data_IF_416154213848
#
_entry.id   IF_416154213848
#
_cell.length_a   1.000
_cell.length_b   1.000
_cell.length_c   1.000
_cell.angle_alpha   90.00
_cell.angle_beta   90.00
_cell.angle_gamma   90.00
#
_symmetry.space_group_name_H-M   'P 1'
#
loop_
_entity.id
_entity.type
_entity.pdbx_description
1 polymer ?
#
# COMPACT_ATOMS: atom_id res chain seq x y z
N UNK A 1 -19.10 -1.45 -40.56
CA UNK A 1 -17.63 -0.78 -39.74
C UNK A 1 -18.64 -0.67 -38.25
N UNK A 2 -17.77 -1.97 -37.27
CA UNK A 2 -18.36 -1.77 -36.10
C UNK A 2 -17.16 -1.35 -35.10
N UNK A 3 -18.27 -0.02 -34.69
CA UNK A 3 -17.20 0.85 -33.68
C UNK A 3 -16.72 0.27 -32.26
N UNK A 4 -15.94 0.22 -31.89
CA UNK A 4 -15.75 -0.75 -30.74
C UNK A 4 -16.36 -0.26 -29.59
N UNK A 5 -16.74 -0.98 -28.69
CA UNK A 5 -17.42 -0.76 -27.46
C UNK A 5 -16.28 -0.07 -26.67
N UNK A 6 -16.53 1.03 -26.28
CA UNK A 6 -15.42 2.07 -25.32
C UNK A 6 -15.74 1.39 -24.06
N UNK A 7 -14.73 1.09 -23.34
CA UNK A 7 -14.54 0.10 -22.07
C UNK A 7 -14.86 1.37 -20.64
N UNK A 8 -15.72 1.20 -20.86
CA UNK A 8 -16.51 2.25 -19.63
C UNK A 8 -16.15 1.41 -18.37
N UNK A 9 -15.48 1.61 -17.75
CA UNK A 9 -15.48 1.19 -16.27
C UNK A 9 -16.71 1.53 -15.50
N UNK A 10 -17.41 0.71 -14.92
CA UNK A 10 -18.24 1.15 -14.25
C UNK A 10 -18.04 1.78 -13.16
N UNK A 11 -18.28 3.02 -12.55
CA UNK A 11 -18.19 3.97 -11.44
C UNK A 11 -17.86 3.12 -10.27
N UNK A 12 -18.94 2.20 -9.95
CA UNK A 12 -18.91 1.32 -8.94
C UNK A 12 -17.26 0.23 -9.33
N UNK A 13 -17.25 -0.16 -9.82
CA UNK A 13 -15.79 -0.73 -9.85
C UNK A 13 -14.64 -0.15 -9.01
N UNK A 14 -14.82 1.47 -9.59
CA UNK A 14 -13.88 1.91 -8.97
C UNK A 14 -13.62 1.99 -7.17
N UNK A 15 -15.12 1.98 -7.18
CA UNK A 15 -15.55 2.49 -5.55
C UNK A 15 -15.40 1.13 -4.83
N UNK A 16 -14.98 -0.33 -5.31
CA UNK A 16 -14.84 -1.44 -4.50
C UNK A 16 -13.73 -1.46 -4.59
N UNK A 17 -12.57 -0.86 -5.86
CA UNK A 17 -11.18 -1.09 -5.57
C UNK A 17 -10.78 -0.40 -4.63
N UNK A 18 -11.28 1.21 -4.40
CA UNK A 18 -11.10 1.80 -3.57
C UNK A 18 -10.76 1.78 -2.12
N UNK A 19 -11.73 0.59 -1.60
CA UNK A 19 -12.69 0.57 -0.33
C UNK A 19 -11.72 -1.10 0.38
N UNK A 20 -11.17 -1.53 -0.94
CA UNK A 20 -9.97 -2.63 -0.40
C UNK A 20 -8.65 -2.15 0.06
N UNK A 21 -7.94 -0.76 -0.03
CA UNK A 21 -6.93 -0.40 0.17
C UNK A 21 -6.72 -0.33 1.41
N UNK A 22 -7.44 0.31 2.40
CA UNK A 22 -7.74 0.20 3.73
C UNK A 22 -7.01 -0.74 4.15
N UNK A 23 -5.61 -0.98 5.01
CA UNK A 23 -4.88 -2.24 5.35
C UNK A 23 -5.86 -2.65 6.85
N UNK A 24 -7.11 -2.96 7.05
CA UNK A 24 -7.47 -3.59 8.43
C UNK A 24 -6.25 -4.45 9.22
N UNK A 25 -5.50 -4.18 9.77
CA UNK A 25 -4.54 -4.97 10.63
C UNK A 25 -5.45 -6.08 11.53
N UNK A 26 -5.55 -7.23 10.33
CA UNK A 26 -6.38 -8.45 10.95
C UNK A 26 -5.37 -9.13 11.68
N UNK A 27 -4.13 -9.28 11.75
CA UNK A 27 -3.04 -10.25 11.78
C UNK A 27 -2.22 -9.97 12.34
N UNK A 28 -1.11 -9.68 13.97
CA UNK A 28 0.09 -9.37 13.83
C UNK A 28 1.29 -10.64 13.61
N UNK A 29 1.61 -11.04 12.55
CA UNK A 29 2.61 -12.16 12.85
C UNK A 29 3.96 -12.04 13.33
N UNK A 30 4.27 -12.90 13.95
CA UNK A 30 5.29 -13.24 14.99
C UNK A 30 6.71 -12.70 14.03
N UNK A 31 6.67 -12.90 12.76
CA UNK A 31 8.07 -12.45 12.13
C UNK A 31 8.36 -11.11 12.50
N UNK A 32 7.00 -10.12 12.69
CA UNK A 32 7.22 -8.72 12.80
C UNK A 32 8.06 -8.14 14.02
N UNK A 33 7.76 -8.64 15.00
CA UNK A 33 8.00 -8.87 16.50
C UNK A 33 9.85 -8.89 16.73
N UNK A 34 10.13 -7.48 17.35
CA UNK A 34 11.66 -7.34 17.28
C UNK A 34 12.05 -7.51 18.97
N UNK A 35 12.74 -8.44 19.12
CA UNK A 35 13.11 -8.82 20.72
C UNK A 35 14.36 -8.01 20.68
N UNK A 36 14.36 -7.11 22.09
CA UNK A 36 15.48 -6.02 21.67
C UNK A 36 16.40 -6.98 22.71
N UNK A 37 17.75 -7.05 21.77
CA UNK A 37 19.07 -7.92 22.20
C UNK A 37 19.15 -8.06 23.42
N UNK A 38 18.67 -7.05 24.76
CA UNK A 38 19.24 -6.88 26.05
C UNK A 38 18.17 -7.48 26.84
N UNK A 39 16.90 -7.85 25.77
CA UNK A 39 15.68 -8.23 26.61
C UNK A 39 16.03 -9.64 26.66
N UNK A 40 16.18 -10.70 27.88
CA UNK A 40 16.28 -11.89 27.59
C UNK A 40 14.90 -12.69 27.73
N UNK A 41 13.73 -11.82 27.51
CA UNK A 41 12.15 -12.00 27.31
C UNK A 41 12.36 -12.68 25.82
N UNK A 42 11.79 -13.84 25.92
CA UNK A 42 11.46 -14.70 24.57
C UNK A 42 10.22 -14.18 24.31
N UNK A 43 9.19 -14.18 22.86
CA UNK A 43 8.02 -14.00 22.66
C UNK A 43 7.21 -15.31 23.64
N UNK A 44 6.56 -14.96 24.87
CA UNK A 44 5.53 -15.56 25.74
C UNK A 44 4.43 -16.11 24.91
N UNK A 45 4.32 -17.17 25.26
CA UNK A 45 3.15 -17.77 24.26
C UNK A 45 1.79 -17.33 24.81
N UNK A 46 1.36 -16.53 26.03
CA UNK A 46 0.29 -16.35 26.37
C UNK A 46 0.15 -14.86 25.50
N UNK A 47 1.08 -14.17 24.65
CA UNK A 47 0.46 -12.97 24.32
C UNK A 47 0.41 -13.47 22.56
N UNK A 48 -0.07 -14.58 22.33
CA UNK A 48 -0.23 -15.76 20.96
C UNK A 48 -2.00 -15.68 21.18
N UNK A 49 -2.40 -15.05 20.21
CA UNK A 49 -3.60 -16.14 20.06
C UNK A 49 -3.92 -17.16 19.90
N UNK A 50 -4.81 -18.32 20.61
CA UNK A 50 -5.11 -19.48 20.43
C UNK A 50 -5.21 -20.39 19.26
N UNK A 51 -6.32 -19.30 18.43
CA UNK A 51 -6.96 -19.53 16.93
C UNK A 51 -5.76 -19.42 16.08
N UNK A 52 -5.37 -18.24 15.62
CA UNK A 52 -4.02 -17.71 14.43
C UNK A 52 -3.00 -18.09 14.93
N UNK A 53 -2.39 -18.35 16.17
CA UNK A 53 -0.88 -18.44 16.87
C UNK A 53 -0.13 -17.85 16.69
N UNK A 54 -0.47 -16.06 15.96
CA UNK A 54 -0.01 -14.92 15.53
C UNK A 54 0.20 -13.96 17.41
N UNK A 55 0.55 -12.78 17.04
CA UNK A 55 0.77 -12.23 18.04
C UNK A 55 -0.64 -11.72 18.57
N UNK A 56 -1.03 -11.60 20.02
CA UNK A 56 -2.69 -11.50 19.69
C UNK A 56 -3.13 -9.52 19.14
N UNK A 57 -3.93 -9.57 18.19
CA UNK A 57 -4.39 -8.10 17.85
C UNK A 57 -5.69 -7.75 18.63
N UNK A 58 -5.88 -6.69 19.46
CA UNK A 58 -7.50 -6.56 19.82
C UNK A 58 -7.39 -7.40 20.58
N UNK A 59 -6.89 -7.37 21.96
CA UNK A 59 -7.08 -9.23 22.50
C UNK A 59 -8.16 -8.85 23.29
N UNK A 60 -9.22 -10.18 23.17
CA UNK A 60 -10.13 -10.61 23.60
C UNK A 60 -9.65 -11.77 24.40
N UNK A 61 -10.52 -11.83 25.98
CA UNK A 61 -9.75 -13.15 27.01
C UNK A 61 -11.14 -13.84 27.31
N UNK A 62 -11.18 -14.99 26.85
CA UNK A 62 -12.45 -15.86 27.69
C UNK A 62 -12.31 -16.33 28.96
N UNK A 63 -13.46 -15.84 29.42
CA UNK A 63 -12.99 -16.57 30.83
C UNK A 63 -13.08 -17.72 31.41
N UNK A 64 -13.83 -18.25 30.62
CA UNK A 64 -14.51 -20.34 30.56
C UNK A 64 -13.05 -21.24 30.51
N UNK A 65 -12.36 -21.08 29.25
CA UNK A 65 -11.50 -21.23 28.68
C UNK A 65 -9.97 -20.94 29.17
N UNK A 66 -9.82 -19.72 29.79
CA UNK A 66 -8.18 -18.81 30.02
C UNK A 66 -7.89 -18.67 28.55
N UNK A 67 -8.47 -18.69 27.56
CA UNK A 67 -7.61 -17.91 26.80
C UNK A 67 -7.61 -17.04 25.90
N UNK A 68 -6.64 -16.44 25.27
CA UNK A 68 -6.25 -15.47 24.61
C UNK A 68 -7.07 -15.39 23.31
N UNK A 69 -7.54 -14.48 22.59
CA UNK A 69 -7.46 -13.99 20.86
C UNK A 69 -7.55 -13.21 20.40
N UNK A 70 -7.45 -12.88 18.85
CA UNK A 70 -7.55 -11.79 18.36
C UNK A 70 -8.82 -11.39 18.35
N UNK A 71 -9.44 -9.79 18.31
CA UNK A 71 -10.55 -9.42 18.17
C UNK A 71 -11.85 -10.02 16.98
N UNK A 72 -11.11 -10.29 16.10
CA UNK A 72 -11.28 -11.40 14.66
C UNK A 72 -11.75 -12.54 14.82
N UNK A 73 -10.67 -12.96 15.53
CA UNK A 73 -10.32 -15.00 16.03
C UNK A 73 -11.17 -15.23 16.89
N UNK A 74 -12.10 -14.53 17.66
CA UNK A 74 -13.06 -14.68 18.58
C UNK A 74 -14.08 -15.71 18.24
N UNK A 75 -14.11 -16.78 19.22
CA UNK A 75 -15.27 -17.82 18.94
C UNK A 75 -16.64 -16.96 18.37
N UNK A 76 -17.31 -17.68 17.71
CA UNK A 76 -19.19 -17.08 17.35
C UNK A 76 -19.88 -17.60 18.25
N UNK A 77 -20.04 -16.73 18.75
CA UNK A 77 -21.16 -17.10 20.43
C UNK A 77 -22.58 -17.09 19.15
N UNK A 78 -22.86 -18.63 18.97
CA UNK A 78 -24.48 -18.79 17.98
C UNK A 78 -25.17 -19.41 18.22
N UNK A 79 -26.49 -19.10 18.51
CA UNK A 79 -27.65 -20.34 18.70
C UNK A 79 -27.63 -21.18 17.17
N UNK A 80 -27.42 -20.70 16.13
CA UNK A 80 -27.19 -21.10 14.81
C UNK A 80 -26.11 -22.31 14.94
N UNK A 81 -25.06 -22.15 15.49
CA UNK A 81 -23.95 -23.02 15.75
C UNK A 81 -24.27 -24.34 16.23
N UNK A 82 -25.55 -24.61 16.56
CA UNK A 82 -26.04 -26.24 16.43
C UNK A 82 -26.25 -26.95 15.31
N UNK A 83 -27.02 -25.71 14.40
CA UNK A 83 -27.66 -26.21 13.42
C UNK A 83 -26.27 -26.86 12.13
N UNK A 84 -25.02 -25.94 12.41
CA UNK A 84 -24.26 -26.55 11.25
C UNK A 84 -23.53 -28.47 11.95
N UNK A 85 -23.70 -28.75 13.22
CA UNK A 85 -23.70 -30.02 12.68
C UNK A 85 -24.73 -30.81 12.08
N UNK A 86 -25.74 -30.48 11.88
CA UNK A 86 -26.76 -31.37 10.61
C UNK A 86 -26.55 -31.56 9.53
N UNK A 87 -24.91 -30.81 8.89
CA UNK A 87 -24.72 -30.86 7.40
C UNK A 87 -23.23 -31.57 7.24
N UNK A 88 -22.85 -32.59 8.36
CA UNK A 88 -21.23 -33.53 7.94
C UNK A 88 -20.51 -32.63 7.28
N UNK A 89 -20.14 -31.22 7.03
CA UNK A 89 -19.04 -30.87 6.69
C UNK A 89 -18.44 -30.66 8.19
N UNK A 90 -17.53 -32.19 8.50
CA UNK A 90 -16.33 -32.34 9.16
C UNK A 90 -15.10 -31.09 9.11
N UNK A 91 -15.24 -30.12 9.91
CA UNK A 91 -14.19 -29.28 10.31
C UNK A 91 -13.24 -29.97 10.87
N UNK A 92 -12.09 -29.62 10.14
CA UNK A 92 -10.81 -30.39 10.44
C UNK A 92 -10.52 -30.48 11.62
N UNK A 93 -10.36 -31.65 12.47
CA UNK A 93 -9.88 -31.60 13.86
C UNK A 93 -8.66 -31.48 14.46
N UNK A 94 -7.74 -30.13 13.79
CA UNK A 94 -6.72 -30.33 14.06
C UNK A 94 -6.50 -29.09 15.11
N UNK A 95 -6.41 -29.28 16.45
CA UNK A 95 -5.89 -28.71 17.42
C UNK A 95 -6.46 -27.42 18.20
N UNK A 96 -7.68 -26.78 17.58
CA UNK A 96 -8.75 -25.74 18.07
C UNK A 96 -9.10 -26.00 18.63
N UNK A 97 -8.69 -24.63 20.54
CA UNK A 97 -9.70 -25.26 21.55
C UNK A 97 -10.61 -24.26 21.21
N UNK A 98 -11.80 -24.43 20.23
CA UNK A 98 -12.91 -23.96 20.23
C UNK A 98 -13.81 -23.97 21.39
N UNK A 99 -13.87 -22.50 22.21
CA UNK A 99 -14.63 -22.01 23.33
C UNK A 99 -16.07 -22.38 23.31
N UNK A 100 -16.89 -23.16 23.78
CA UNK A 100 -18.10 -23.67 23.02
C UNK A 100 -18.95 -22.86 24.15
N UNK A 101 -18.65 -21.90 25.21
CA UNK A 101 -18.99 -21.18 26.09
C UNK A 101 -18.25 -19.97 26.26
N UNK A 102 -18.32 -19.20 25.31
CA UNK A 102 -17.35 -17.84 24.79
C UNK A 102 -17.47 -16.72 26.28
N UNK A 103 -16.87 -16.47 27.11
CA UNK A 103 -17.58 -15.48 28.19
C UNK A 103 -16.33 -14.51 27.97
N UNK A 104 -16.62 -13.62 26.87
CA UNK A 104 -15.37 -12.15 26.93
C UNK A 104 -15.65 -11.65 28.53
N UNK A 105 -14.42 -11.28 29.11
CA UNK A 105 -13.77 -10.37 29.87
C UNK A 105 -12.69 -9.87 29.68
N UNK A 106 -12.56 -8.56 30.79
CA UNK A 106 -11.58 -7.69 30.52
C UNK A 106 -9.87 -8.65 30.77
N UNK A 107 -9.15 -8.61 29.38
CA UNK A 107 -7.92 -9.19 29.14
C UNK A 107 -7.06 -8.59 30.91
N UNK A 108 -6.27 -9.56 31.42
CA UNK A 108 -5.51 -9.94 32.25
C UNK A 108 -4.26 -8.65 32.06
N UNK A 109 -3.92 -7.84 33.26
CA UNK A 109 -3.45 -6.05 33.09
C UNK A 109 -1.84 -7.01 32.70
N UNK A 110 -1.05 -8.18 33.48
CA UNK A 110 0.18 -8.26 32.74
C UNK A 110 0.40 -8.18 30.97
N UNK A 111 -0.87 -9.22 30.76
CA UNK A 111 -0.47 -9.30 29.36
C UNK A 111 -0.71 -8.17 28.64
N UNK A 112 -1.62 -6.85 28.61
CA UNK A 112 -1.67 -5.73 28.13
C UNK A 112 -0.23 -5.11 28.74
N UNK A 113 -0.11 -5.23 30.04
CA UNK A 113 2.19 -4.78 30.04
C UNK A 113 2.60 -5.39 29.11
N UNK A 114 2.85 -6.59 29.01
CA UNK A 114 3.23 -7.16 28.21
C UNK A 114 3.36 -7.13 26.66
N UNK A 115 2.43 -6.76 26.25
CA UNK A 115 2.65 -6.47 24.61
C UNK A 115 2.72 -4.68 24.75
N UNK A 116 2.53 -4.26 25.41
CA UNK A 116 2.87 -3.04 25.20
C UNK A 116 4.47 -2.76 25.32
N UNK A 117 5.25 -3.77 25.72
CA UNK A 117 6.92 -3.54 25.38
C UNK A 117 7.30 -4.18 24.37
N UNK A 118 6.45 -4.81 23.47
CA UNK A 118 7.08 -4.97 22.23
C UNK A 118 6.92 -4.02 21.21
N UNK A 119 8.05 -4.47 20.61
CA UNK A 119 8.27 -3.27 19.13
C UNK A 119 7.91 -4.31 17.64
N UNK A 120 7.43 -3.90 17.18
CA UNK A 120 7.10 -4.27 15.72
C UNK A 120 7.49 -3.74 14.35
N UNK A 121 7.94 -4.03 13.37
CA UNK A 121 8.43 -3.53 12.22
C UNK A 121 7.06 -3.60 11.59
N UNK A 122 6.84 -1.86 10.86
CA UNK A 122 5.91 -1.81 10.27
C UNK A 122 5.78 -2.46 9.02
N UNK A 123 4.05 -2.75 8.81
CA UNK A 123 3.44 -3.64 7.38
C UNK A 123 4.33 -3.43 6.32
N UNK A 124 4.57 -2.08 6.03
CA UNK A 124 5.32 -1.55 4.97
C UNK A 124 7.09 -1.70 4.89
N UNK A 125 7.57 -2.79 5.89
CA UNK A 125 9.04 -2.46 5.61
C UNK A 125 9.48 -3.17 4.20
N UNK A 126 8.69 -3.71 3.51
CA UNK A 126 9.07 -3.99 2.38
C UNK A 126 9.28 -3.02 1.66
N UNK A 127 8.49 -2.06 1.01
CA UNK A 127 8.32 -0.47 0.46
C UNK A 127 9.19 0.52 1.24
N UNK A 128 10.16 -0.30 2.23
CA UNK A 128 11.08 0.94 3.26
C UNK A 128 10.85 1.30 4.35
N UNK A 129 9.71 1.45 4.82
CA UNK A 129 9.44 1.61 6.12
C UNK A 129 10.41 1.17 7.23
N UNK A 130 10.90 1.64 7.71
CA UNK A 130 12.13 0.81 8.78
C UNK A 130 11.84 1.11 10.31
N UNK A 131 10.75 2.01 10.17
CA UNK A 131 10.43 2.35 11.59
C UNK A 131 9.55 0.79 12.79
N UNK A 132 10.39 1.47 14.12
CA UNK A 132 10.09 -0.06 14.88
C UNK A 132 8.96 0.80 15.50
N UNK A 133 7.93 0.09 15.81
CA UNK A 133 6.54 0.95 16.46
C UNK A 133 5.90 0.52 17.94
N UNK A 134 5.63 0.93 18.57
CA UNK A 134 4.98 0.18 19.90
C UNK A 134 3.93 -0.41 19.33
N UNK A 135 3.49 -1.49 20.43
CA UNK A 135 1.94 -2.11 19.98
C UNK A 135 0.88 -1.11 19.79
N UNK A 136 0.92 -0.35 21.03
CA UNK A 136 -0.49 0.73 20.64
C UNK A 136 -0.29 1.50 19.46
N UNK A 137 0.79 2.26 18.93
CA UNK A 137 1.15 3.05 17.90
C UNK A 137 0.97 2.21 16.55
N UNK A 138 0.54 1.29 16.33
CA UNK A 138 0.80 0.47 15.07
C UNK A 138 -0.44 0.49 14.26
N UNK A 139 -1.52 0.53 15.03
CA UNK A 139 -2.78 0.96 14.12
C UNK A 139 -2.66 2.47 13.76
N UNK A 140 -2.22 3.08 14.53
CA UNK A 140 -1.98 4.49 14.24
C UNK A 140 -1.32 5.09 13.12
N UNK A 141 0.17 4.13 13.07
CA UNK A 141 0.89 4.30 12.30
C UNK A 141 0.88 3.90 11.17
N UNK A 142 0.30 2.55 10.79
CA UNK A 142 0.11 1.81 9.54
C UNK A 142 -1.40 2.94 8.92
N UNK A 143 -2.13 3.64 9.31
CA UNK A 143 -2.79 4.50 8.62
C UNK A 143 -2.50 5.27 8.26
N UNK A 144 -1.08 6.05 8.69
CA UNK A 144 -0.95 7.53 8.61
C UNK A 144 0.43 6.75 7.65
N UNK A 145 1.32 5.94 7.08
CA UNK A 145 2.35 5.26 6.87
C UNK A 145 2.56 5.91 5.02
N UNK A 146 3.70 6.87 5.59
CA UNK A 146 4.36 7.47 4.19
C UNK A 146 4.18 6.24 2.63
N UNK A 147 5.01 4.80 3.54
CA UNK A 147 5.20 3.73 2.56
C UNK A 147 4.08 2.78 2.26
N UNK A 148 2.44 3.63 2.69
CA UNK A 148 1.39 2.48 2.57
C UNK A 148 1.68 2.41 0.85
N UNK A 149 0.45 1.03 0.42
CA UNK A 149 0.54 0.76 -0.57
C UNK A 149 -1.09 1.62 -1.41
N UNK A 150 -1.07 2.38 -2.16
CA UNK A 150 -2.04 3.00 -3.16
C UNK A 150 -1.88 2.20 -4.41
N UNK A 151 -2.95 2.15 -5.00
CA UNK A 151 -3.26 1.46 -6.05
C UNK A 151 -2.89 2.78 -7.20
N UNK A 152 -2.67 2.58 -8.38
CA UNK A 152 -1.98 3.19 -9.48
C UNK A 152 -4.19 3.21 -9.88
N UNK A 153 -4.51 4.31 -10.33
CA UNK A 153 -6.05 4.25 -10.41
C UNK A 153 -5.94 3.74 -12.11
N UNK A 154 -5.00 3.54 -13.51
CA UNK A 154 -4.80 3.43 -14.15
C UNK A 154 -4.39 1.60 -14.43
N UNK A 155 -3.39 1.30 -13.83
CA UNK A 155 -2.85 -0.11 -14.49
C UNK A 155 -3.05 -0.89 -13.14
N UNK A 156 -3.24 -0.23 -11.86
CA UNK A 156 -3.85 -0.95 -10.40
C UNK A 156 -2.86 -1.76 -10.18
N UNK A 157 -1.60 -1.27 -10.73
CA UNK A 157 -0.38 -1.47 -9.53
C UNK A 157 0.02 -0.95 -8.45
N UNK A 158 -0.12 -1.92 -7.25
CA UNK A 158 0.57 -0.71 -5.92
C UNK A 158 1.61 -0.45 -6.06
N UNK A 159 1.39 0.94 -6.34
CA UNK A 159 2.49 1.94 -5.71
C UNK A 159 2.95 2.53 -4.43
N UNK A 160 3.59 2.75 -3.60
CA UNK A 160 4.43 3.20 -2.17
C UNK A 160 3.67 4.64 -2.68
N UNK A 161 2.88 5.33 -1.24
CA UNK A 161 2.38 6.59 -1.03
C UNK A 161 3.33 7.94 -1.37
N UNK A 162 4.73 7.43 -0.68
CA UNK A 162 5.84 8.29 -0.89
C UNK A 162 6.24 8.80 -1.94
N UNK A 163 6.44 9.90 -2.13
CA UNK A 163 7.19 10.61 -3.55
C UNK A 163 8.62 10.50 -2.98
N UNK A 164 9.48 10.51 -3.82
CA UNK A 164 9.21 10.04 -5.37
C UNK A 164 10.26 8.79 -5.92
N UNK A 165 9.73 7.65 -5.36
CA UNK A 165 10.38 6.56 -5.32
C UNK A 165 9.23 5.99 -6.55
N UNK A 166 9.78 5.77 -8.08
CA UNK A 166 9.53 6.12 -8.88
C UNK A 166 8.62 6.47 -9.36
N UNK A 167 8.72 7.38 -10.19
CA UNK A 167 7.38 8.37 -10.99
C UNK A 167 6.56 7.16 -11.83
N UNK A 168 5.47 6.00 -11.18
CA UNK A 168 5.28 5.18 -11.88
C UNK A 168 4.42 6.44 -13.09
N UNK A 169 5.48 6.28 -14.12
CA UNK A 169 5.62 7.07 -15.36
C UNK A 169 4.30 6.51 -16.27
N UNK A 170 3.69 7.25 -17.16
CA UNK A 170 2.77 7.17 -17.83
C UNK A 170 3.25 5.75 -19.04
N UNK A 171 4.35 5.88 -19.17
CA UNK A 171 4.79 4.84 -19.76
C UNK A 171 5.13 3.58 -19.08
N UNK A 172 5.47 3.55 -17.46
CA UNK A 172 5.63 2.29 -16.95
C UNK A 172 4.05 1.75 -16.65
N UNK A 173 3.32 2.54 -16.46
CA UNK A 173 1.74 2.02 -16.22
C UNK A 173 1.15 1.50 -17.57
N UNK A 174 1.52 1.60 -19.07
CA UNK A 174 0.75 1.58 -19.73
C UNK A 174 1.78 0.48 -20.35
N UNK A 175 3.04 -0.11 -20.21
CA UNK A 175 3.68 -1.41 -20.25
C UNK A 175 3.21 -2.42 -19.27
N UNK A 176 2.53 -1.83 -17.77
CA UNK A 176 1.71 -3.11 -17.33
C UNK A 176 0.70 -3.40 -17.55
N UNK A 177 -0.06 -2.25 -17.97
CA UNK A 177 -1.36 -2.48 -18.24
C UNK A 177 -1.38 -3.39 -19.56
N UNK A 178 -0.04 -3.83 -20.67
CA UNK A 178 0.35 -4.37 -21.77
C UNK A 178 0.28 -5.70 -21.52
N UNK A 179 1.32 -5.78 -19.89
CA UNK A 179 2.06 -7.18 -19.51
C UNK A 179 0.13 -7.50 -19.30
N UNK A 180 -0.57 -7.01 -18.45
CA UNK A 180 -1.82 -7.69 -17.91
C UNK A 180 -2.36 -8.28 -19.23
N UNK A 181 -2.84 -7.15 -20.13
CA UNK A 181 -3.71 -7.29 -20.92
C UNK A 181 -3.09 -7.34 -22.51
N UNK A 182 -2.45 -7.78 -23.37
CA UNK A 182 -1.84 -7.64 -24.29
C UNK A 182 -2.46 -7.97 -25.85
N UNK A 183 -3.56 -6.91 -25.79
CA UNK A 183 -4.66 -6.64 -27.31
C UNK A 183 -3.94 -5.49 -28.18
N UNK A 184 -4.26 -5.56 -29.47
CA UNK A 184 -3.64 -4.93 -30.56
C UNK A 184 -3.88 -3.61 -30.20
N UNK A 185 -4.89 -3.15 -29.77
CA UNK A 185 -5.46 -1.46 -29.51
C UNK A 185 -4.21 -1.27 -28.59
N UNK A 186 -4.20 -1.92 -27.20
CA UNK A 186 -2.88 -1.36 -26.87
C UNK A 186 -1.78 -1.13 -27.21
N UNK A 187 -0.77 -2.21 -28.21
CA UNK A 187 -0.16 -1.82 -28.75
C UNK A 187 -0.12 -0.46 -29.90
N UNK A 188 -1.03 0.13 -30.43
CA UNK A 188 -1.28 1.24 -30.59
C UNK A 188 -0.95 2.52 -30.25
N UNK A 189 -1.40 2.43 -28.59
CA UNK A 189 -1.30 3.29 -27.99
C UNK A 189 0.37 3.93 -27.50
N UNK A 190 1.04 2.48 -26.83
CA UNK A 190 2.07 2.53 -26.97
C UNK A 190 3.29 3.26 -28.33
N UNK A 191 3.04 2.50 -29.57
CA UNK A 191 3.34 2.94 -30.46
C UNK A 191 3.27 4.58 -30.53
N UNK A 192 1.94 5.58 -30.34
CA UNK A 192 1.63 6.48 -30.47
C UNK A 192 2.56 7.09 -29.04
N UNK A 193 2.67 6.64 -27.83
CA UNK A 193 3.41 7.30 -26.60
C UNK A 193 4.58 7.29 -27.00
N UNK A 194 5.48 6.75 -27.58
CA UNK A 194 6.70 6.61 -28.22
C UNK A 194 7.07 7.68 -28.96
N UNK A 195 6.32 8.06 -30.09
CA UNK A 195 5.90 8.95 -31.08
C UNK A 195 6.34 10.41 -30.26
N UNK A 196 5.25 10.12 -29.48
CA UNK A 196 4.86 11.81 -28.73
C UNK A 196 6.00 12.13 -28.04
N UNK A 197 6.60 11.19 -26.96
CA UNK A 197 7.93 11.49 -26.00
C UNK A 197 9.19 11.72 -26.71
N UNK A 198 9.38 10.98 -28.38
CA UNK A 198 10.32 11.55 -29.07
C UNK A 198 9.96 12.84 -29.60
N UNK A 199 8.70 13.34 -30.04
CA UNK A 199 8.75 14.79 -30.80
C UNK A 199 8.56 15.56 -29.72
N UNK A 200 8.72 15.40 -28.04
CA UNK A 200 8.82 16.37 -27.29
C UNK A 200 10.32 16.22 -26.69
N UNK A 201 10.97 15.64 -27.27
CA UNK A 201 12.79 15.36 -27.06
C UNK A 201 13.08 16.54 -28.63
N UNK A 202 12.74 16.16 -29.24
CA UNK A 202 13.27 17.01 -30.72
C UNK A 202 12.70 18.50 -30.61
N UNK A 203 11.25 18.74 -30.06
CA UNK A 203 10.96 19.85 -29.39
C UNK A 203 11.93 20.55 -28.67
N UNK A 204 12.32 20.04 -27.84
CA UNK A 204 12.98 20.78 -26.69
C UNK A 204 14.48 20.96 -27.37
N UNK A 205 14.99 19.90 -27.89
CA UNK A 205 16.48 20.39 -28.79
C UNK A 205 16.16 21.21 -29.44
N UNK A 206 14.86 21.48 -30.39
CA UNK A 206 15.10 22.97 -31.21
C UNK A 206 14.69 24.01 -30.58
N UNK A 207 13.87 23.74 -29.22
CA UNK A 207 13.74 25.08 -28.48
C UNK A 207 14.92 25.80 -28.44
N UNK A 208 16.55 24.87 -27.79
CA UNK A 208 17.43 25.41 -27.42
C UNK A 208 18.19 25.76 -28.74
N UNK A 209 18.03 25.56 -30.20
CA UNK A 209 18.54 25.72 -31.50
C UNK A 209 18.04 27.40 -31.18
N UNK A 210 16.80 27.32 -31.26
CA UNK A 210 16.33 28.81 -31.64
C UNK A 210 16.16 30.11 -30.67
N UNK A 211 16.90 29.57 -29.30
CA UNK A 211 17.40 30.09 -28.33
C UNK A 211 18.57 30.75 -28.48
N UNK A 212 19.42 29.93 -29.24
CA UNK A 212 20.94 30.44 -29.30
C UNK A 212 20.91 30.99 -30.47
N UNK A 213 20.36 30.69 -31.90
CA UNK A 213 20.13 32.33 -32.98
C UNK A 213 19.66 33.36 -32.66
N UNK A 214 18.74 33.09 -31.74
CA UNK A 214 18.34 34.88 -30.91
C UNK A 214 19.20 35.39 -30.47
N UNK A 215 20.36 34.11 -29.30
CA UNK A 215 21.42 35.00 -28.81
C UNK A 215 22.64 35.27 -29.85
N UNK A 216 22.81 35.16 -30.62
CA UNK A 216 23.39 35.55 -31.98
C UNK A 216 23.27 36.49 -32.42
N UNK A 217 21.99 36.64 -32.75
CA UNK A 217 21.09 37.95 -33.76
C UNK A 217 21.44 38.99 -32.77
N UNK A 218 21.23 39.03 -31.19
CA UNK A 218 21.05 39.90 -30.43
C UNK A 218 22.16 40.00 -30.03
N UNK A 219 23.44 39.39 -30.16
CA UNK A 219 25.28 40.13 -30.09
C UNK A 219 25.08 40.74 -31.55
N UNK A 220 24.64 40.20 -32.88
CA UNK A 220 25.31 40.65 -34.10
C UNK A 220 24.21 41.91 -33.78
N UNK A 221 23.44 42.66 -33.48
CA UNK A 221 22.49 43.54 -33.38
C UNK A 221 23.24 44.72 -32.15
N UNK A 222 23.67 44.20 -31.37
CA UNK A 222 24.50 44.72 -30.33
C UNK A 222 25.73 45.68 -30.84
N UNK A 223 26.13 44.74 -31.75
CA UNK A 223 27.48 45.22 -32.31
C UNK A 223 28.06 46.15 -33.68
N UNK A 224 26.50 45.74 -34.77
CA UNK A 224 26.56 46.63 -35.75
C UNK A 224 25.79 48.08 -35.47
N UNK A 225 24.59 47.63 -34.63
CA UNK A 225 23.67 49.03 -34.21
C UNK A 225 24.55 50.17 -33.78
N UNK A 226 24.98 51.01 -34.59
CA UNK A 226 25.84 52.30 -34.14
C UNK A 226 25.05 52.78 -33.07
N UNK A 227 25.82 53.35 -32.20
CA UNK A 227 24.88 54.17 -31.53
C UNK A 227 24.62 55.36 -32.15
N UNK A 228 23.58 56.11 -32.22
CA UNK A 228 23.02 56.82 -33.00
C UNK A 228 24.22 58.60 -32.49
N UNK A 229 24.56 59.29 -33.45
CA UNK A 229 25.26 60.56 -33.28
C UNK A 229 24.93 61.12 -32.09
N UNK A 230 25.46 61.42 -30.90
CA UNK A 230 25.16 62.16 -29.44
C UNK A 230 25.60 63.56 -30.69
N UNK A 231 24.33 64.47 -30.66
CA UNK A 231 24.06 65.72 -31.16
C UNK A 231 25.48 66.17 -30.05
N UNK A 232 26.27 67.06 -30.52
CA UNK A 232 26.60 67.92 -29.37
C UNK A 232 26.12 68.98 -30.11
N UNK A 233 25.52 69.54 -29.10
CA UNK A 233 24.93 70.88 -28.80
C UNK A 233 26.13 72.06 -28.97
#
# INVERSE_FOLDING_TARGET
>A
MLVPRGFIMNDHEVERIQLQSTVEIETLSKHRVVLDQNSKMGLNDELLCTECRNVVWKPVYCKQCECIFCYKCRPQIGFFSRVSTFFGVERPRHGRNTCDNFEEVSVPTHIIADLSKLLFRCAYEQNGCRMLIHYYDLEQHEKECQFENIPCQVCLLPLSKRRPFAKHSTHACFQEMYRKNPSGIQQQFIILLNATEKAEAENTCLKLVIDDLQNQINNLDSKYVKKPPTKKD
#
